data_IF_134676624006
#
_entry.id   IF_134676624006
#
_cell.length_a   1.000
_cell.length_b   1.000
_cell.length_c   1.000
_cell.angle_alpha   90.00
_cell.angle_beta   90.00
_cell.angle_gamma   90.00
#
_symmetry.space_group_name_H-M   'P 1'
#
loop_
_entity.id
_entity.type
_entity.pdbx_description
1 polymer ?
#
# COMPACT_ATOMS: atom_id res chain seq x y z
N UNK A 1 -8.53 -34.16 -11.35
CA UNK A 1 -7.94 -33.98 -11.18
C UNK A 1 -7.01 -33.47 -11.97
N UNK A 2 -6.59 -33.72 -13.41
CA UNK A 2 -5.67 -33.10 -13.54
C UNK A 2 -5.76 -31.18 -14.12
N UNK A 3 -7.04 -30.75 -14.35
CA UNK A 3 -7.26 -29.49 -13.79
C UNK A 3 -6.53 -29.00 -12.39
N UNK A 4 -6.83 -29.43 -11.10
CA UNK A 4 -6.46 -29.39 -10.06
C UNK A 4 -4.69 -29.78 -9.87
N UNK A 5 -4.17 -30.39 -10.85
CA UNK A 5 -2.82 -30.96 -10.71
C UNK A 5 -1.93 -29.26 -11.93
N UNK A 6 -2.79 -29.08 -12.80
CA UNK A 6 -2.06 -28.21 -13.67
C UNK A 6 -2.56 -26.52 -12.66
N UNK A 7 -3.60 -26.17 -12.09
CA UNK A 7 -3.16 -25.35 -11.06
C UNK A 7 -1.92 -25.55 -10.05
N UNK A 8 -2.04 -26.47 -9.59
CA UNK A 8 -0.87 -26.59 -8.41
C UNK A 8 0.79 -26.39 -9.24
N UNK A 9 0.72 -27.25 -10.42
CA UNK A 9 1.72 -27.00 -10.82
C UNK A 9 2.36 -26.03 -11.66
N UNK A 10 1.34 -24.93 -11.95
CA UNK A 10 1.39 -23.43 -12.22
C UNK A 10 1.50 -22.44 -11.00
N UNK A 11 0.92 -23.07 -9.58
CA UNK A 11 1.49 -22.27 -8.48
C UNK A 11 2.73 -22.78 -8.53
N UNK A 12 3.36 -24.26 -8.59
CA UNK A 12 4.75 -24.45 -7.97
C UNK A 12 5.73 -23.83 -9.56
N UNK A 13 4.83 -23.17 -10.23
CA UNK A 13 6.09 -22.26 -11.44
C UNK A 13 6.93 -21.38 -11.15
N UNK A 14 6.51 -20.64 -9.59
CA UNK A 14 6.89 -19.68 -9.16
C UNK A 14 8.79 -19.89 -8.90
N UNK A 15 9.58 -19.67 -10.11
CA UNK A 15 10.84 -19.74 -9.96
C UNK A 15 11.72 -19.12 -9.06
N UNK A 16 11.16 -17.55 -8.33
CA UNK A 16 11.90 -17.06 -7.15
C UNK A 16 13.16 -16.43 -7.49
N UNK A 17 13.22 -15.05 -8.26
CA UNK A 17 14.25 -14.55 -9.12
C UNK A 17 13.59 -13.09 -8.60
N UNK A 18 14.45 -12.47 -8.39
CA UNK A 18 14.94 -10.79 -7.37
C UNK A 18 13.50 -10.15 -8.27
N UNK A 19 13.63 -9.78 -9.39
CA UNK A 19 12.38 -9.22 -9.85
C UNK A 19 10.94 -9.90 -9.43
N UNK A 20 10.97 -11.13 -9.15
CA UNK A 20 9.94 -11.58 -9.33
C UNK A 20 9.21 -11.49 -8.08
N UNK A 21 10.06 -11.71 -6.55
CA UNK A 21 9.82 -10.86 -5.34
C UNK A 21 9.59 -9.78 -5.55
N UNK A 22 10.25 -8.77 -6.18
CA UNK A 22 10.55 -7.40 -6.15
C UNK A 22 8.57 -7.19 -6.57
N UNK A 23 8.67 -7.65 -7.68
CA UNK A 23 6.73 -7.49 -7.87
C UNK A 23 6.18 -7.69 -7.31
N UNK A 24 6.10 -9.30 -6.75
CA UNK A 24 4.93 -9.71 -6.04
C UNK A 24 4.70 -8.87 -4.68
N UNK A 25 6.13 -8.48 -4.03
CA UNK A 25 6.17 -7.70 -2.32
C UNK A 25 5.74 -6.55 -2.33
N UNK A 26 5.69 -6.08 -3.75
CA UNK A 26 5.16 -4.50 -4.03
C UNK A 26 3.90 -4.77 -4.28
N UNK A 27 3.13 -5.39 -4.76
CA UNK A 27 1.54 -5.58 -5.07
C UNK A 27 1.13 -5.83 -3.65
N UNK A 28 1.53 -6.43 -3.14
CA UNK A 28 0.96 -6.91 -1.77
C UNK A 28 1.31 -6.27 -0.29
N UNK A 29 2.16 -5.37 -0.32
CA UNK A 29 2.47 -4.16 0.27
C UNK A 29 1.18 -3.10 0.24
N UNK A 30 1.49 -2.73 -1.05
CA UNK A 30 0.42 -1.67 -1.68
C UNK A 30 -0.73 -1.91 -1.59
N UNK A 31 -1.49 -3.46 -1.86
CA UNK A 31 -2.93 -3.41 -1.67
C UNK A 31 -2.81 -3.68 0.00
N UNK A 32 -2.07 -4.17 0.88
CA UNK A 32 -1.64 -4.18 2.30
C UNK A 32 -2.25 -2.95 2.69
N UNK A 33 -0.98 -1.91 2.20
CA UNK A 33 -1.64 -0.68 2.85
C UNK A 33 -2.47 0.46 2.37
N UNK A 34 -3.19 0.54 1.22
CA UNK A 34 -4.67 0.40 0.92
C UNK A 34 -5.60 -0.11 1.66
N UNK A 35 -5.72 -1.45 2.16
CA UNK A 35 -6.54 -2.13 2.86
C UNK A 35 -6.72 -1.02 4.60
N UNK A 36 -5.12 -1.29 4.87
CA UNK A 36 -4.92 -0.17 6.15
C UNK A 36 -6.19 0.96 6.09
N UNK A 37 -5.49 2.04 4.76
CA UNK A 37 -5.70 3.14 4.32
C UNK A 37 -7.52 3.36 4.58
N UNK A 38 -8.44 2.29 4.09
CA UNK A 38 -9.81 2.69 3.78
C UNK A 38 -10.27 2.19 5.61
N UNK A 39 -9.56 1.31 5.84
CA UNK A 39 -10.11 1.26 7.68
C UNK A 39 -9.92 2.54 8.34
N UNK A 40 -8.34 3.10 7.86
CA UNK A 40 -8.34 4.35 8.75
C UNK A 40 -9.16 5.64 8.30
N UNK A 41 -9.33 5.32 7.03
CA UNK A 41 -9.97 6.69 6.70
C UNK A 41 -11.80 6.78 7.53
N UNK A 42 -12.37 5.62 7.60
CA UNK A 42 -13.54 5.41 8.04
C UNK A 42 -13.17 5.65 9.74
N UNK A 43 -11.81 5.43 10.22
CA UNK A 43 -11.77 5.67 12.05
C UNK A 43 -12.13 6.83 12.19
N UNK A 44 -11.16 7.70 11.17
CA UNK A 44 -10.99 9.18 11.74
C UNK A 44 -12.29 9.97 10.91
N UNK A 45 -13.12 9.14 10.08
CA UNK A 45 -14.20 9.91 10.11
C UNK A 45 -15.15 9.95 10.79
N UNK A 46 -15.11 9.14 12.11
CA UNK A 46 -15.85 8.99 13.44
C UNK A 46 -15.52 10.33 14.43
N UNK A 47 -14.88 10.70 13.52
CA UNK A 47 -14.29 12.84 14.47
C UNK A 47 -15.65 13.38 14.65
N UNK A 48 -16.22 12.84 13.32
CA UNK A 48 -17.66 13.69 13.28
C UNK A 48 -19.11 13.69 14.03
N UNK A 49 -18.89 12.79 14.92
CA UNK A 49 -20.06 12.06 15.75
C UNK A 49 -19.86 12.05 17.28
N UNK A 50 -18.44 13.28 17.34
CA UNK A 50 -17.65 14.11 18.60
C UNK A 50 -16.89 12.89 19.58
N UNK A 51 -16.49 12.95 20.38
CA UNK A 51 -15.37 12.55 21.12
C UNK A 51 -15.57 10.73 21.42
N UNK A 52 -17.06 10.71 22.12
CA UNK A 52 -17.84 9.41 22.76
C UNK A 52 -17.30 7.97 21.94
N UNK A 53 -18.07 8.22 20.47
CA UNK A 53 -17.90 7.58 19.24
C UNK A 53 -16.63 7.14 18.85
N UNK A 54 -15.57 8.54 18.61
CA UNK A 54 -14.15 8.21 18.03
C UNK A 54 -13.35 7.11 18.89
N UNK A 55 -13.54 7.98 20.40
CA UNK A 55 -12.43 7.66 21.52
C UNK A 55 -12.84 5.83 21.54
N UNK A 56 -14.04 5.60 21.90
CA UNK A 56 -14.78 4.02 21.48
C UNK A 56 -14.29 3.22 20.89
N UNK A 57 -13.67 3.11 19.95
CA UNK A 57 -12.92 2.75 19.01
C UNK A 57 -10.93 2.83 19.03
N UNK A 58 -10.42 3.16 20.12
CA UNK A 58 -9.19 2.94 20.33
C UNK A 58 -8.94 2.08 21.17
N UNK A 59 -9.97 0.97 21.52
CA UNK A 59 -9.55 -0.39 22.33
C UNK A 59 -8.84 -1.40 20.99
N UNK A 60 -9.49 -0.98 19.72
CA UNK A 60 -9.09 -1.79 18.97
C UNK A 60 -7.36 -1.73 18.37
N UNK A 61 -7.20 -0.56 18.19
CA UNK A 61 -5.74 -0.21 18.49
C UNK A 61 -4.92 0.13 19.15
N UNK A 62 -5.44 -0.17 20.45
CA UNK A 62 -4.54 -0.84 21.91
C UNK A 62 -4.01 -2.06 21.93
N UNK A 63 -4.74 -3.31 20.89
CA UNK A 63 -5.08 -4.50 20.87
C UNK A 63 -3.62 -4.91 20.55
N UNK A 64 -3.18 -5.83 21.05
CA UNK A 64 -1.60 -6.48 20.72
C UNK A 64 -2.02 -7.44 18.95
N UNK A 65 -2.84 -7.86 18.67
CA UNK A 65 -3.07 -8.56 17.28
C UNK A 65 -2.75 -7.11 16.46
N UNK A 66 -3.47 -6.03 17.13
CA UNK A 66 -3.04 -4.85 15.87
C UNK A 66 -1.82 -4.16 16.03
N UNK A 67 -1.53 -4.32 17.40
CA UNK A 67 0.11 -3.40 17.08
C UNK A 67 0.83 -4.80 16.17
N UNK A 68 0.96 -5.79 15.99
CA UNK A 68 1.67 -6.51 15.36
C UNK A 68 1.49 -6.28 13.72
N UNK A 69 -0.03 -5.74 13.81
CA UNK A 69 -0.40 -5.48 12.07
C UNK A 69 0.48 -3.85 11.71
N UNK A 70 0.66 -3.33 12.90
CA UNK A 70 1.37 -1.95 13.11
C UNK A 70 2.73 -2.02 12.18
N UNK A 71 3.23 -3.01 12.90
CA UNK A 71 4.77 -3.48 12.75
C UNK A 71 4.61 -4.34 11.02
N UNK A 72 3.97 -5.14 10.64
CA UNK A 72 3.56 -5.46 9.50
C UNK A 72 3.55 -4.36 8.67
N UNK A 73 2.72 -3.52 8.64
CA UNK A 73 2.07 -2.34 7.86
C UNK A 73 3.52 -1.56 7.77
N UNK A 74 4.24 -0.86 8.77
CA UNK A 74 5.74 -0.67 8.65
C UNK A 74 6.48 -1.02 7.27
N UNK A 75 6.66 -2.32 7.60
CA UNK A 75 7.23 -3.18 6.67
C UNK A 75 6.63 -2.99 5.06
N UNK A 76 5.57 -3.12 4.72
CA UNK A 76 4.44 -3.19 4.01
C UNK A 76 4.95 -1.50 3.21
N UNK A 77 4.73 -0.34 4.17
CA UNK A 77 5.02 1.23 3.85
C UNK A 77 6.45 1.25 3.01
N UNK A 78 7.63 0.85 3.83
CA UNK A 78 8.50 1.15 3.67
C UNK A 78 9.52 0.37 2.19
N UNK A 79 8.67 -1.13 2.56
CA UNK A 79 8.76 -2.19 1.25
C UNK A 79 8.60 -0.88 0.25
N UNK A 80 7.21 -1.10 -0.70
CA UNK A 80 6.18 -0.24 -1.46
C UNK A 80 7.07 1.57 -1.92
N UNK A 81 7.25 2.16 -0.85
CA UNK A 81 7.53 3.47 -0.54
C UNK A 81 9.46 2.68 -1.97
N UNK A 82 9.96 2.36 -0.93
CA UNK A 82 11.43 1.91 -1.43
C UNK A 82 11.71 1.42 -2.68
N UNK A 83 11.09 0.36 -2.91
CA UNK A 83 10.58 -0.21 -4.83
C UNK A 83 10.14 0.71 -5.21
N UNK A 84 9.17 1.41 -4.99
CA UNK A 84 8.24 2.52 -5.68
C UNK A 84 9.81 3.36 -6.04
N UNK A 85 10.34 3.97 -5.77
CA UNK A 85 11.41 5.04 -5.93
C UNK A 85 12.55 3.94 -6.94
N UNK A 86 12.59 2.57 -6.62
CA UNK A 86 13.71 1.86 -7.33
C UNK A 86 12.81 1.90 -8.88
N UNK A 87 11.96 1.80 -8.78
CA UNK A 87 11.20 1.74 -10.18
C UNK A 87 10.91 3.00 -10.86
N UNK A 88 10.88 4.36 -10.21
CA UNK A 88 10.90 6.05 -10.58
C UNK A 88 12.52 5.66 -11.16
N UNK A 89 13.47 5.54 -10.42
CA UNK A 89 15.16 5.85 -11.04
C UNK A 89 15.00 4.96 -11.97
N UNK A 90 14.89 3.49 -12.11
CA UNK A 90 14.89 2.55 -13.57
C UNK A 90 14.35 3.43 -14.69
N UNK A 91 13.19 4.05 -14.49
CA UNK A 91 12.04 4.42 -15.76
C UNK A 91 12.54 5.46 -16.43
N UNK A 92 13.53 6.82 -15.20
CA UNK A 92 14.01 7.75 -15.77
C UNK A 92 15.32 7.25 -16.04
N UNK A 93 16.39 7.21 -15.60
CA UNK A 93 17.71 6.66 -15.73
C UNK A 93 17.98 5.43 -16.44
N UNK A 94 18.30 5.05 -17.55
CA UNK A 94 18.39 3.67 -18.14
C UNK A 94 19.55 2.75 -17.68
N UNK A 95 20.63 3.60 -17.17
CA UNK A 95 21.95 2.94 -16.59
C UNK A 95 21.09 2.09 -15.64
N UNK A 96 20.05 2.45 -14.79
CA UNK A 96 19.28 1.73 -13.32
C UNK A 96 18.65 0.76 -14.09
N UNK A 97 18.04 0.89 -15.35
CA UNK A 97 17.28 -0.43 -15.52
C UNK A 97 18.54 -1.61 -15.93
N UNK A 98 19.68 -1.41 -16.41
CA UNK A 98 20.29 -2.45 -16.48
C UNK A 98 20.46 -3.52 -15.49
N UNK A 99 20.29 -4.70 -16.25
CA UNK A 99 19.63 -6.43 -14.86
C UNK A 99 21.02 -6.03 -14.39
N UNK A 100 22.19 -6.05 -14.25
CA UNK A 100 23.41 -5.97 -12.49
C UNK A 100 22.86 -5.42 -11.92
N UNK A 101 22.65 -4.02 -12.15
CA UNK A 101 22.61 -2.29 -11.68
C UNK A 101 21.11 -2.87 -10.72
N UNK A 102 20.45 -2.93 -11.82
CA UNK A 102 18.63 -3.23 -11.29
C UNK A 102 18.39 -4.35 -10.45
N UNK A 103 19.78 -5.56 -10.21
CA UNK A 103 19.32 -6.65 -9.51
C UNK A 103 20.17 -6.08 -7.77
N UNK A 104 21.43 -5.72 -8.37
CA UNK A 104 22.00 -4.45 -6.70
C UNK A 104 21.33 -3.78 -6.12
N UNK A 105 20.54 -2.94 -6.75
CA UNK A 105 20.19 -2.11 -6.07
C UNK A 105 18.51 -2.69 -5.75
N UNK A 106 18.13 -3.87 -6.00
CA UNK A 106 17.27 -4.55 -5.50
C UNK A 106 17.42 -5.16 -3.99
N UNK A 107 18.26 -5.43 -3.74
CA UNK A 107 19.35 -5.85 -2.78
C UNK A 107 19.54 -4.76 -1.56
N UNK A 108 20.45 -3.88 -1.86
CA UNK A 108 20.38 -2.70 -1.62
C UNK A 108 18.98 -2.22 -0.77
N UNK A 109 18.26 -1.90 -1.41
CA UNK A 109 16.97 -1.57 -1.43
C UNK A 109 15.89 -2.82 -0.27
N UNK A 110 16.37 -3.70 -0.08
CA UNK A 110 15.86 -4.99 0.46
C UNK A 110 16.79 -4.75 2.06
N UNK A 111 18.21 -4.71 1.91
CA UNK A 111 18.91 -3.78 3.47
C UNK A 111 18.64 -2.54 3.88
N UNK A 112 18.23 -2.14 3.18
CA UNK A 112 17.78 -0.67 3.85
C UNK A 112 16.26 -0.80 4.33
N UNK A 113 15.29 -1.75 3.68
CA UNK A 113 14.32 -1.62 4.13
C UNK A 113 14.07 -2.81 4.99
N UNK A 114 14.74 -3.62 5.41
CA UNK A 114 15.20 -4.95 6.66
C UNK A 114 15.83 -4.01 7.79
N UNK A 115 16.76 -3.24 7.71
CA UNK A 115 17.80 -2.43 8.75
C UNK A 115 16.26 -1.56 9.17
N UNK A 116 15.74 -0.80 8.56
CA UNK A 116 14.46 0.68 9.22
C UNK A 116 13.73 -0.10 9.76
N UNK A 117 13.30 -1.62 8.78
CA UNK A 117 12.32 -2.35 9.54
C UNK A 117 12.60 -2.94 10.39
N UNK A 118 13.55 -3.39 11.14
CA UNK A 118 13.96 -4.18 12.06
C UNK A 118 14.13 -3.12 13.63
N UNK A 119 14.99 -1.89 13.16
CA UNK A 119 14.69 -0.77 14.05
C UNK A 119 13.67 -0.06 14.25
N UNK A 120 12.53 0.52 13.50
CA UNK A 120 11.55 0.84 13.57
C UNK A 120 10.65 -0.33 14.51
N UNK A 121 10.46 -1.71 13.83
CA UNK A 121 9.71 -2.68 14.43
C UNK A 121 10.27 -2.64 15.96
N UNK A 122 11.70 -2.91 16.40
CA UNK A 122 11.84 -3.04 17.45
C UNK A 122 11.34 -1.79 18.37
N UNK A 123 11.65 -0.88 18.43
CA UNK A 123 11.01 0.76 18.97
C UNK A 123 9.82 0.51 19.45
N UNK A 124 8.95 0.32 18.29
CA UNK A 124 7.18 0.44 18.40
C UNK A 124 6.78 -0.99 19.12
N UNK A 125 7.88 -1.81 19.28
CA UNK A 125 7.41 -3.05 20.53
C UNK A 125 7.82 -3.05 21.55
N UNK A 126 8.82 -2.28 21.77
CA UNK A 126 9.28 -1.63 23.00
C UNK A 126 8.68 -0.78 23.59
N UNK A 127 8.30 0.37 22.71
CA UNK A 127 7.90 1.84 23.54
C UNK A 127 5.66 1.66 23.47
N UNK A 128 5.36 0.58 23.51
CA UNK A 128 3.95 0.62 23.79
C UNK A 128 3.68 0.34 24.97
N UNK A 129 3.16 1.08 25.87
CA UNK A 129 3.25 1.56 27.13
C UNK A 129 1.26 1.00 27.49
N UNK A 130 0.46 0.17 26.91
CA UNK A 130 -0.51 -0.66 27.41
C UNK A 130 -0.69 -2.35 27.50
N UNK A 131 -1.29 -2.51 28.58
CA UNK A 131 -1.25 -3.84 29.24
C UNK A 131 -2.10 -4.72 27.02
N UNK A 132 -1.52 -5.90 27.05
CA UNK A 132 -1.55 -6.25 25.70
C UNK A 132 -2.91 -7.21 25.57
N UNK A 133 -3.88 -7.18 26.38
CA UNK A 133 -5.45 -7.35 25.79
C UNK A 133 -6.31 -6.82 25.66
N UNK A 134 -5.99 -5.40 26.07
CA UNK A 134 -7.63 -4.96 26.23
C UNK A 134 -8.51 -5.78 26.78
N UNK A 135 -9.75 -5.09 26.88
CA UNK A 135 -10.83 -5.71 27.70
C UNK A 135 -11.48 -6.78 26.60
N UNK A 136 -11.19 -7.08 26.12
CA UNK A 136 -12.13 -8.34 25.10
C UNK A 136 -11.23 -8.84 23.70
N UNK A 137 -10.14 -9.86 24.37
CA UNK A 137 -9.45 -10.32 23.35
C UNK A 137 -9.87 -11.00 22.01
N UNK A 138 -11.06 -11.56 22.32
CA UNK A 138 -11.63 -12.26 21.44
C UNK A 138 -11.95 -11.51 19.82
N UNK A 139 -12.71 -10.13 20.50
CA UNK A 139 -13.11 -8.96 19.88
C UNK A 139 -12.12 -8.57 18.92
N UNK A 140 -11.08 -8.15 19.55
CA UNK A 140 -10.14 -7.59 19.11
C UNK A 140 -9.17 -8.40 17.64
N UNK A 141 -8.97 -9.77 18.42
CA UNK A 141 -8.66 -10.87 17.63
C UNK A 141 -10.04 -10.84 16.07
N UNK A 142 -10.56 -10.97 16.73
CA UNK A 142 -11.70 -11.30 15.35
C UNK A 142 -11.60 -10.05 14.33
N UNK A 143 -12.03 -8.50 15.10
CA UNK A 143 -11.96 -7.32 14.12
C UNK A 143 -10.78 -7.40 13.49
N UNK A 144 -9.32 -7.17 13.79
CA UNK A 144 -7.98 -7.25 13.32
C UNK A 144 -8.03 -8.16 12.04
N UNK A 145 -8.16 -9.59 12.56
CA UNK A 145 -8.45 -10.76 11.11
C UNK A 145 -8.83 -10.72 10.16
N UNK A 146 -10.02 -10.36 10.50
CA UNK A 146 -11.45 -10.26 9.72
C UNK A 146 -11.19 -9.03 9.06
N UNK A 147 -11.22 -7.44 9.63
CA UNK A 147 -10.86 -6.45 8.71
C UNK A 147 -9.66 -6.40 7.67
N UNK A 148 -8.68 -6.66 8.50
CA UNK A 148 -7.29 -6.26 7.67
C UNK A 148 -6.76 -7.68 7.59
N UNK A 149 -6.55 -8.59 8.17
CA UNK A 149 -5.38 -10.04 8.40
C UNK A 149 -6.32 -10.59 6.40
N UNK A 150 -7.90 -10.67 6.59
CA UNK A 150 -8.20 -11.34 5.65
C UNK A 150 -8.23 -10.67 4.29
N UNK A 151 -8.49 -9.53 4.34
CA UNK A 151 -8.10 -8.40 2.68
C UNK A 151 -6.56 -8.43 2.46
N UNK A 152 -5.73 -8.67 3.30
CA UNK A 152 -4.19 -8.57 3.01
C UNK A 152 -3.99 -10.08 2.58
N UNK A 153 -4.52 -11.20 3.47
CA UNK A 153 -4.56 -12.64 2.73
C UNK A 153 -4.69 -12.73 1.18
N UNK A 154 -6.09 -12.42 0.99
CA UNK A 154 -6.77 -12.38 -0.03
C UNK A 154 -5.97 -11.33 -0.85
N UNK A 155 -5.35 -10.40 -0.84
CA UNK A 155 -4.18 -9.57 -1.80
C UNK A 155 -3.27 -10.26 -1.83
N UNK A 156 -2.96 -11.17 -0.96
CA UNK A 156 -1.31 -12.24 -0.82
C UNK A 156 -2.01 -13.00 -1.79
N UNK A 157 -2.61 -13.47 -1.91
CA UNK A 157 -3.44 -14.94 -2.64
C UNK A 157 -3.81 -14.61 -4.29
N UNK A 158 -4.07 -13.15 -3.95
CA UNK A 158 -4.41 -13.18 -5.47
C UNK A 158 -2.82 -12.96 -5.84
N UNK A 159 -1.96 -12.10 -5.33
CA UNK A 159 -0.62 -11.64 -5.52
C UNK A 159 0.46 -12.70 -6.15
N UNK A 160 0.20 -13.81 -5.40
CA UNK A 160 0.52 -14.99 -5.30
C UNK A 160 0.10 -16.01 -6.64
N UNK A 161 -1.29 -15.33 -7.03
CA UNK A 161 -1.94 -16.29 -8.22
C UNK A 161 -1.42 -16.44 -9.55
N UNK A 162 -0.61 -17.71 -10.10
CA UNK A 162 -0.13 -17.14 -11.13
C UNK A 162 -1.03 -16.46 -12.48
N UNK A 163 -0.65 -15.41 -12.98
CA UNK A 163 -0.96 -14.90 -14.12
C UNK A 163 -1.27 -15.53 -15.10
N UNK A 164 -2.48 -16.17 -15.79
CA UNK A 164 -2.58 -17.18 -17.22
C UNK A 164 -1.18 -17.01 -17.68
N UNK A 165 -1.08 -18.48 -18.32
CA UNK A 165 0.31 -18.23 -18.88
C UNK A 165 0.20 -17.53 -20.59
N UNK A 166 -0.57 -17.15 -20.74
CA UNK A 166 -1.05 -16.05 -22.17
C UNK A 166 0.59 -14.91 -21.46
N UNK A 167 1.13 -14.59 -20.67
CA UNK A 167 2.23 -13.50 -20.68
C UNK A 167 3.30 -14.45 -20.80
N UNK A 168 3.83 -14.56 -21.29
CA UNK A 168 5.22 -15.45 -22.08
C UNK A 168 6.54 -15.09 -21.21
N UNK A 169 6.61 -15.15 -20.06
CA UNK A 169 7.67 -14.92 -19.49
C UNK A 169 8.39 -15.97 -19.58
N UNK A 170 10.06 -15.41 -19.76
CA UNK A 170 10.76 -15.82 -20.65
C UNK A 170 11.17 -17.43 -20.00
N UNK A 171 11.70 -18.49 -20.28
CA UNK A 171 11.45 -20.21 -19.51
C UNK A 171 13.00 -20.46 -18.78
N UNK A 172 14.16 -19.69 -19.54
CA UNK A 172 15.65 -20.05 -19.30
C UNK A 172 15.62 -19.04 -18.00
N UNK A 173 15.90 -19.80 -16.86
CA UNK A 173 16.70 -19.67 -15.78
C UNK A 173 18.46 -19.18 -15.92
N UNK A 174 19.16 -19.74 -17.04
CA UNK A 174 20.62 -19.99 -17.17
C UNK A 174 20.97 -18.75 -18.23
N UNK A 175 20.14 -18.24 -19.47
CA UNK A 175 20.13 -17.11 -20.38
C UNK A 175 18.80 -16.19 -20.35
N UNK A 176 18.01 -16.27 -19.36
CA UNK A 176 17.14 -15.20 -18.86
C UNK A 176 17.26 -14.05 -18.53
N UNK A 177 17.93 -13.22 -19.13
CA UNK A 177 17.94 -11.51 -19.02
C UNK A 177 16.15 -11.00 -18.51
N UNK A 178 16.18 -10.16 -17.51
CA UNK A 178 15.16 -9.14 -17.72
C UNK A 178 15.64 -8.18 -18.90
N UNK A 179 15.87 -8.44 -20.01
CA UNK A 179 17.31 -7.79 -21.04
C UNK A 179 17.55 -8.86 -21.89
N UNK A 180 16.92 -9.97 -22.17
CA UNK A 180 17.19 -10.92 -23.59
C UNK A 180 15.98 -10.58 -23.84
N UNK A 181 14.91 -10.46 -23.47
CA UNK A 181 13.85 -9.36 -23.86
C UNK A 181 14.46 -7.70 -24.38
N UNK A 182 15.19 -7.71 -23.66
CA UNK A 182 15.61 -5.57 -23.96
C UNK A 182 15.48 -5.40 -26.00
N UNK A 183 16.38 -6.41 -26.24
CA UNK A 183 17.10 -6.19 -27.56
C UNK A 183 15.41 -7.04 -28.65
N UNK A 184 14.66 -7.29 -27.95
CA UNK A 184 13.30 -8.26 -28.44
C UNK A 184 12.38 -7.15 -27.75
N UNK A 185 12.32 -6.62 -26.62
CA UNK A 185 11.24 -5.41 -26.27
C UNK A 185 11.84 -3.86 -26.54
N UNK A 186 13.10 -3.93 -27.24
CA UNK A 186 13.31 -2.58 -28.21
C UNK A 186 13.21 -2.44 -29.64
N UNK A 187 13.16 -3.83 -29.60
CA UNK A 187 12.62 -4.06 -31.21
C UNK A 187 11.22 -4.53 -30.85
N UNK A 188 10.20 -4.75 -30.09
CA UNK A 188 9.01 -4.79 -29.69
C UNK A 188 8.08 -3.74 -29.07
N UNK A 189 8.92 -2.62 -28.25
CA UNK A 189 8.32 -1.30 -28.01
C UNK A 189 8.38 -0.17 -28.85
N UNK A 190 8.76 -0.48 -29.84
CA UNK A 190 8.69 0.43 -31.53
C UNK A 190 7.14 -0.13 -32.10
N UNK A 191 6.55 -1.39 -31.25
CA UNK A 191 5.34 -1.46 -31.54
C UNK A 191 4.38 -1.13 -30.23
N UNK A 192 3.72 0.47 -31.33
CA UNK A 192 3.10 1.29 -30.36
C UNK A 192 3.48 2.02 -29.28
N UNK A 193 3.72 3.43 -29.34
CA UNK A 193 3.96 4.25 -28.37
C UNK A 193 2.41 4.31 -27.07
N UNK A 194 2.55 4.43 -26.15
CA UNK A 194 1.34 4.75 -25.13
C UNK A 194 0.72 5.92 -25.83
N UNK A 195 -0.88 5.47 -25.54
CA UNK A 195 -1.58 6.85 -25.73
C UNK A 195 -1.80 7.82 -24.42
N UNK A 196 -2.38 8.81 -25.24
CA UNK A 196 -2.20 9.96 -23.93
C UNK A 196 -2.50 9.28 -22.68
N UNK A 197 -3.51 8.75 -22.47
CA UNK A 197 -4.27 8.49 -21.19
C UNK A 197 -3.65 7.64 -20.49
N UNK A 198 -3.02 6.63 -20.79
CA UNK A 198 -2.09 5.59 -19.95
C UNK A 198 -0.80 6.59 -20.25
N UNK A 199 -0.13 7.41 -21.08
CA UNK A 199 1.23 8.17 -20.35
C UNK A 199 0.73 9.01 -19.31
N UNK A 200 -0.58 9.57 -19.34
CA UNK A 200 -1.15 10.71 -18.17
C UNK A 200 -1.17 9.86 -16.74
N UNK A 201 -1.67 8.70 -16.53
CA UNK A 201 -1.43 7.59 -15.91
C UNK A 201 -0.17 7.16 -15.40
N UNK A 202 0.41 7.00 -16.34
CA UNK A 202 1.90 6.12 -15.84
C UNK A 202 2.79 7.62 -15.07
N UNK A 203 2.73 9.04 -15.97
CA UNK A 203 3.45 10.10 -15.38
C UNK A 203 2.81 9.94 -13.39
N UNK A 204 1.72 10.31 -13.39
CA UNK A 204 0.78 10.27 -12.10
C UNK A 204 1.20 9.29 -11.18
N UNK A 205 1.32 8.29 -11.85
CA UNK A 205 1.76 6.86 -10.40
C UNK A 205 3.20 7.22 -10.08
N UNK A 206 4.18 7.96 -10.94
CA UNK A 206 5.47 8.43 -10.50
C UNK A 206 5.39 9.54 -9.76
N UNK A 207 4.78 10.86 -10.21
CA UNK A 207 5.03 11.23 -9.25
C UNK A 207 3.95 11.58 -8.22
N UNK A 208 3.42 11.32 -8.03
CA UNK A 208 2.35 10.78 -6.87
C UNK A 208 2.80 9.80 -5.42
N UNK A 209 3.63 8.84 -6.49
CA UNK A 209 4.18 7.78 -5.51
C UNK A 209 5.67 8.76 -5.13
N UNK A 210 5.90 9.19 -5.55
CA UNK A 210 7.58 9.91 -4.98
C UNK A 210 6.96 11.37 -4.10
N UNK A 211 5.87 11.81 -4.05
CA UNK A 211 4.89 12.63 -3.39
C UNK A 211 5.12 11.97 -2.02
N UNK A 212 3.96 10.74 -2.84
CA UNK A 212 3.58 10.23 -1.15
C UNK A 212 5.01 9.29 0.13
N UNK A 213 5.90 9.56 -0.65
CA UNK A 213 7.52 8.87 -0.18
C UNK A 213 7.39 9.69 1.23
N UNK A 214 7.20 10.84 0.98
CA UNK A 214 7.60 12.23 1.65
C UNK A 214 6.28 12.29 2.30
N UNK A 215 4.74 12.14 2.05
CA UNK A 215 3.84 12.45 2.67
C UNK A 215 3.15 10.94 3.93
N UNK A 216 3.45 9.84 2.90
CA UNK A 216 3.01 8.65 3.89
C UNK A 216 4.25 8.53 4.96
N UNK A 217 5.58 8.52 4.73
CA UNK A 217 6.28 8.11 5.68
C UNK A 217 6.49 9.27 6.63
N UNK A 218 6.57 10.84 6.24
CA UNK A 218 6.23 11.68 7.18
C UNK A 218 5.02 11.55 8.50
N UNK A 219 4.00 11.26 7.60
CA UNK A 219 2.74 10.83 8.74
C UNK A 219 3.33 9.81 9.38
N UNK A 220 3.46 8.67 8.95
CA UNK A 220 3.69 7.44 9.67
C UNK A 220 4.40 7.91 10.71
N UNK A 221 5.39 8.29 10.38
CA UNK A 221 7.18 8.39 11.40
C UNK A 221 6.15 9.68 12.45
N UNK A 222 5.57 10.69 12.44
CA UNK A 222 4.99 11.34 13.42
C UNK A 222 4.34 10.65 14.34
N UNK A 223 3.00 9.80 13.29
CA UNK A 223 2.24 9.50 14.74
C UNK A 223 2.75 7.98 15.58
N UNK A 224 3.68 7.44 14.65
CA UNK A 224 3.89 5.80 15.16
C UNK A 224 5.06 6.30 16.17
N UNK A 225 6.29 7.25 15.72
CA UNK A 225 7.45 7.54 16.76
C UNK A 225 7.33 8.63 17.41
N UNK A 226 6.85 9.74 16.96
CA UNK A 226 6.88 10.97 17.91
C UNK A 226 5.53 11.13 19.03
N UNK A 227 4.40 11.03 18.18
CA UNK A 227 3.20 11.12 19.21
C UNK A 227 2.87 9.80 20.05
N UNK A 228 2.83 8.86 19.31
CA UNK A 228 2.74 7.05 19.85
C UNK A 228 1.23 7.09 19.37
N UNK A 229 0.60 5.76 19.04
CA UNK A 229 -0.60 5.68 18.74
C UNK A 229 -1.80 5.59 19.92
N UNK A 230 -1.37 5.33 21.11
CA UNK A 230 -1.77 4.98 22.27
C UNK A 230 -2.32 6.11 23.26
N UNK A 231 -1.80 7.59 22.40
CA UNK A 231 -2.18 8.63 22.74
C UNK A 231 -3.03 9.44 21.45
N UNK A 232 -3.78 9.35 20.12
CA UNK A 232 -4.21 9.87 19.37
C UNK A 232 -5.54 9.40 19.86
N UNK A 233 -6.03 10.54 20.20
CA UNK A 233 -7.76 10.51 20.52
C UNK A 233 -8.75 11.56 20.03
N UNK A 234 -9.45 12.04 20.66
CA UNK A 234 -10.55 13.26 19.72
C UNK A 234 -9.76 14.31 20.19
N UNK A 235 -9.31 14.72 21.31
CA UNK A 235 -7.99 15.67 21.98
C UNK A 235 -7.23 16.15 20.75
N UNK A 236 -6.23 15.20 20.70
CA UNK A 236 -4.73 15.13 19.76
C UNK A 236 -5.62 15.73 18.33
N UNK A 237 -6.72 15.68 18.06
CA UNK A 237 -7.16 16.12 16.40
C UNK A 237 -7.59 17.57 16.38
N UNK A 238 -8.11 17.94 17.81
CA UNK A 238 -9.12 19.07 17.94
C UNK A 238 -7.35 19.76 18.15
N UNK A 239 -6.80 19.58 19.08
CA UNK A 239 -5.31 20.23 18.94
C UNK A 239 -4.95 20.87 18.24
N UNK A 240 -4.58 19.36 17.06
CA UNK A 240 -3.48 19.95 15.90
C UNK A 240 -4.23 20.39 14.93
N UNK A 241 -5.85 20.47 14.89
CA UNK A 241 -6.52 21.35 13.98
C UNK A 241 -7.00 22.12 14.27
N UNK A 242 -7.04 22.53 15.02
CA UNK A 242 -7.57 24.00 15.56
C UNK A 242 -6.25 24.43 16.00
N UNK A 243 -4.94 24.62 15.90
CA UNK A 243 -3.76 24.92 16.17
C UNK A 243 -3.51 26.82 15.31
N UNK A 244 -3.83 27.78 16.11
CA UNK A 244 -3.72 29.04 15.19
C UNK A 244 -2.95 29.09 14.73
N UNK A 245 -1.43 28.60 14.42
CA UNK A 245 -0.33 28.77 13.24
C UNK A 245 -0.44 27.63 12.78
N UNK A 246 -0.22 26.70 13.12
CA UNK A 246 -0.11 24.93 12.19
C UNK A 246 -1.70 24.44 11.55
N UNK A 247 -2.71 24.82 12.38
CA UNK A 247 -3.68 23.92 12.17
C UNK A 247 -4.10 24.08 10.69
N UNK A 248 -4.06 25.47 9.92
CA UNK A 248 -4.50 24.85 8.57
C UNK A 248 -3.74 24.50 7.26
N UNK A 249 -2.39 24.18 8.12
CA UNK A 249 -1.18 23.45 7.32
C UNK A 249 -1.25 21.72 7.75
N UNK A 250 -1.88 21.47 8.79
CA UNK A 250 -2.32 20.20 9.31
C UNK A 250 -3.31 19.55 8.57
N UNK A 251 -4.19 20.59 8.13
CA UNK A 251 -5.95 20.03 7.24
C UNK A 251 -5.25 19.88 6.07
N UNK A 252 -4.59 20.87 5.67
CA UNK A 252 -4.06 20.71 4.08
C UNK A 252 -3.11 19.50 3.97
N UNK A 253 -2.20 19.68 4.42
CA UNK A 253 -1.18 17.95 4.72
C UNK A 253 -2.34 16.74 4.46
N UNK A 254 -3.17 16.66 5.29
CA UNK A 254 -4.21 15.49 5.76
C UNK A 254 -5.03 15.57 4.39
N UNK A 255 -5.19 16.31 4.39
CA UNK A 255 -6.06 16.58 2.62
C UNK A 255 -5.51 16.29 1.57
N UNK A 256 -4.04 16.46 1.24
CA UNK A 256 -3.41 16.28 0.13
C UNK A 256 -3.19 14.81 0.26
N UNK A 257 -2.65 13.98 1.60
CA UNK A 257 -1.75 12.90 2.44
C UNK A 257 -3.48 11.82 1.06
N UNK A 258 -4.48 12.47 1.82
CA UNK A 258 -5.50 11.63 1.35
C UNK A 258 -6.17 11.58 0.19
N UNK A 259 -6.26 12.54 -0.90
CA UNK A 259 -6.05 12.63 -2.15
C UNK A 259 -5.05 12.28 -2.94
N UNK A 260 -3.66 11.84 -2.22
CA UNK A 260 -2.65 11.60 -3.09
C UNK A 260 -2.75 10.06 -3.15
N UNK A 261 -2.87 9.56 -1.39
CA UNK A 261 -2.61 8.43 -2.15
C UNK A 261 -4.14 7.24 -1.63
N UNK A 262 -5.53 7.89 -2.17
CA UNK A 262 -6.27 7.62 -2.35
C UNK A 262 -6.40 6.80 -4.27
N UNK A 263 -5.89 8.03 -4.97
CA UNK A 263 -5.49 8.16 -6.05
C UNK A 263 -4.58 7.47 -6.66
N UNK A 264 -3.48 7.70 -6.23
CA UNK A 264 -2.56 6.46 -6.09
C UNK A 264 -2.75 5.13 -6.31
N UNK A 265 -3.69 5.20 -4.90
CA UNK A 265 -4.11 3.13 -4.61
C UNK A 265 -5.08 2.60 -5.67
N UNK A 266 -6.08 4.03 -6.04
CA UNK A 266 -7.15 3.14 -7.06
C UNK A 266 -6.60 2.84 -8.43
N UNK A 267 -5.33 3.59 -9.11
CA UNK A 267 -4.80 3.55 -10.39
C UNK A 267 -4.06 1.75 -10.06
N UNK A 268 -3.51 1.92 -9.10
CA UNK A 268 -2.76 0.29 -8.19
C UNK A 268 -3.92 -0.35 -8.24
N UNK A 269 -4.78 -0.70 -8.17
CA UNK A 269 -6.07 -1.53 -7.88
C UNK A 269 -6.76 -1.53 -9.28
N UNK A 270 -7.01 -0.86 -9.99
CA UNK A 270 -6.90 -0.61 -11.66
C UNK A 270 -6.05 -1.61 -12.41
N UNK A 271 -4.86 -1.80 -12.14
CA UNK A 271 -3.89 -2.34 -12.52
C UNK A 271 -3.69 -4.06 -11.94
N UNK A 272 -4.86 -4.67 -10.62
CA UNK A 272 -4.10 -5.33 -10.32
C UNK A 272 -5.92 -5.53 -10.48
N UNK A 273 -6.71 -5.27 -10.86
CA UNK A 273 -8.39 -5.70 -11.37
C UNK A 273 -7.80 -6.45 -12.98
N UNK A 274 -7.23 -5.58 -13.84
CA UNK A 274 -6.70 -5.97 -15.36
C UNK A 274 -6.36 -6.60 -15.47
N UNK A 275 -4.99 -7.09 -14.50
CA UNK A 275 -4.46 -8.25 -14.51
C UNK A 275 -5.11 -9.77 -14.15
N UNK A 276 -6.51 -9.62 -13.41
CA UNK A 276 -6.98 -11.17 -12.90
C UNK A 276 -8.38 -10.56 -13.20
N UNK A 277 -8.92 -10.50 -13.60
CA UNK A 277 -10.59 -10.34 -14.71
C UNK A 277 -10.28 -9.72 -15.93
N UNK A 278 -10.24 -10.89 -16.57
CA UNK A 278 -10.55 -10.57 -18.33
C UNK A 278 -11.87 -10.70 -19.03
N UNK A 279 -13.02 -10.98 -17.85
CA UNK A 279 -14.30 -10.84 -18.59
C UNK A 279 -14.76 -9.00 -18.31
N UNK A 280 -15.08 -8.50 -19.76
CA UNK A 280 -15.81 -7.29 -19.50
C UNK A 280 -16.80 -6.91 -18.75
N UNK A 281 -17.75 -7.45 -18.31
CA UNK A 281 -18.39 -6.98 -17.44
C UNK A 281 -18.04 -7.01 -15.95
N UNK A 282 -17.71 -8.14 -15.40
CA UNK A 282 -16.85 -7.77 -13.91
C UNK A 282 -15.93 -6.93 -13.98
N UNK A 283 -14.89 -6.64 -14.87
CA UNK A 283 -13.74 -5.69 -14.79
C UNK A 283 -14.46 -4.54 -14.86
N UNK A 284 -15.34 -4.30 -14.96
CA UNK A 284 -16.25 -2.64 -15.95
C UNK A 284 -16.79 -2.48 -14.00
N UNK A 285 -17.48 -4.03 -13.56
CA UNK A 285 -17.99 -3.58 -12.34
C UNK A 285 -17.20 -3.53 -11.24
N UNK A 286 -16.15 -4.14 -10.95
CA UNK A 286 -14.51 -3.73 -10.47
C UNK A 286 -14.23 -2.26 -10.17
N UNK A 287 -14.01 -1.77 -11.31
CA UNK A 287 -13.01 -0.70 -11.54
C UNK A 287 -14.46 0.45 -11.47
N UNK A 288 -15.86 0.24 -11.73
CA UNK A 288 -16.44 1.61 -11.63
C UNK A 288 -16.76 1.32 -9.79
N UNK A 289 -16.92 0.30 -8.92
CA UNK A 289 -17.03 0.09 -8.04
C UNK A 289 -15.95 0.65 -7.09
N UNK A 290 -14.91 0.65 -7.17
CA UNK A 290 -13.53 0.55 -6.99
C UNK A 290 -13.60 2.57 -6.83
N UNK A 291 -13.69 3.11 -8.05
CA UNK A 291 -13.93 4.72 -8.41
C UNK A 291 -15.00 5.20 -7.94
N UNK A 292 -16.51 4.21 -6.89
CA UNK A 292 -17.25 5.16 -6.77
C UNK A 292 -16.65 4.97 -5.33
N UNK A 293 -16.60 3.75 -4.92
CA UNK A 293 -15.77 4.03 -3.20
C UNK A 293 -15.01 5.08 -3.09
N UNK A 294 -13.58 5.43 -3.98
CA UNK A 294 -12.81 6.47 -3.92
C UNK A 294 -13.58 8.15 -3.86
N UNK A 295 -14.35 8.15 -4.66
CA UNK A 295 -14.85 9.44 -4.65
C UNK A 295 -15.75 9.84 -3.12
N UNK A 296 -16.30 8.74 -2.56
CA UNK A 296 -17.17 8.36 -1.83
C UNK A 296 -15.95 8.82 -0.71
N UNK A 297 -15.22 8.07 -0.23
CA UNK A 297 -13.95 8.01 1.02
C UNK A 297 -13.34 9.79 0.24
N UNK A 298 -12.86 10.63 -0.47
CA UNK A 298 -12.30 11.52 -0.91
C UNK A 298 -13.54 12.97 -0.05
N UNK A 299 -14.21 12.18 -0.90
CA UNK A 299 -15.90 13.41 -0.71
C UNK A 299 -16.27 13.34 1.77
N UNK A 300 -15.90 12.50 1.49
CA UNK A 300 -15.88 11.80 3.44
C UNK A 300 -14.51 12.29 4.42
N UNK A 301 -13.43 11.85 3.81
CA UNK A 301 -12.50 12.71 4.42
C UNK A 301 -12.30 14.23 4.27
N UNK A 302 -12.69 14.87 3.00
CA UNK A 302 -12.71 16.62 2.65
C UNK A 302 -14.24 16.82 3.83
N UNK A 303 -14.83 16.07 3.80
CA UNK A 303 -16.23 16.68 4.46
C UNK A 303 -15.75 16.82 5.97
N UNK A 304 -15.11 15.76 6.67
CA UNK A 304 -14.41 15.77 8.00
C UNK A 304 -13.47 16.98 8.31
N UNK A 305 -12.95 17.03 7.57
CA UNK A 305 -11.97 18.15 7.48
C UNK A 305 -12.45 19.60 7.53
N UNK A 306 -13.21 20.00 6.56
CA UNK A 306 -13.54 21.04 6.59
C UNK A 306 -15.11 21.24 6.93
N UNK A 307 -15.87 20.49 7.52
CA UNK A 307 -16.79 20.74 8.78
C UNK A 307 -16.13 20.77 10.17
N UNK A 308 -15.01 19.97 10.23
CA UNK A 308 -14.50 19.69 11.51
C UNK A 308 -14.93 21.24 12.66
N UNK A 309 -15.61 20.70 13.57
CA UNK A 309 -16.40 21.42 14.94
C UNK A 309 -15.74 20.73 16.15
N UNK A 310 -15.21 21.63 16.67
CA UNK A 310 -14.57 21.19 18.20
C UNK A 310 -15.72 20.95 19.45
N UNK A 311 -16.55 21.51 19.21
CA UNK A 311 -17.49 21.92 20.11
C UNK A 311 -18.89 21.11 20.24
#
# INVERSE_FOLDING_TARGET
MAALIQTASSVLRYRGGAGQWAWVIHRAAGLGVLAFLLLHIVDIFLVTFGPGIFNELLFIYKAWPFRILEVALLFGLLYHALNGLRIIFADFLPVLAKRSTARTLFYIQIAITGVLFAIGGIVMLTTAKEEPFGNNLLLSTLVVVGIVALPLIVALFFSLAPTPTTIGLDRDPSTGNYQDGVDLIVRNRQRRPMNRVELNIWLFMRISGFILVFLALFHFFLMHFIYGVDIIDFKFIVERWTDPVLGLFWRSYDLALLVFALVHGMFGVRYVIEDYFHNRTVRFILLAGAVLTEIALIAMGAFVIFTFNPA
#
